data_IF_870519401519
#
_entry.id   IF_870519401519
#
_cell.length_a   1.000
_cell.length_b   1.000
_cell.length_c   1.000
_cell.angle_alpha   90.00
_cell.angle_beta   90.00
_cell.angle_gamma   90.00
#
_symmetry.space_group_name_H-M   'P 1'
#
loop_
_entity.id
_entity.type
_entity.pdbx_description
1 polymer ?
#
# COMPACT_ATOMS: atom_id res chain seq x y z
N UNK A 1 -10.20 -8.27 -4.53
CA UNK A 1 -11.05 -8.04 -3.26
C UNK A 1 -12.21 -8.43 -2.55
N UNK A 2 -12.53 -8.81 -1.57
CA UNK A 2 -13.65 -9.41 -0.81
C UNK A 2 -13.69 -9.03 0.37
N UNK A 3 -15.42 -9.08 1.14
CA UNK A 3 -15.67 -8.76 2.17
C UNK A 3 -16.43 -9.27 2.91
N UNK A 4 -16.38 -9.99 4.03
CA UNK A 4 -17.33 -10.64 4.87
C UNK A 4 -17.52 -10.12 6.18
N UNK A 5 -18.99 -9.87 6.09
CA UNK A 5 -19.70 -9.42 7.59
C UNK A 5 -20.70 -10.42 7.71
N UNK A 6 -20.60 -10.32 8.89
CA UNK A 6 -21.71 -11.25 10.25
C UNK A 6 -21.77 -10.33 11.19
N UNK A 7 -23.11 -9.97 11.42
CA UNK A 7 -24.22 -9.47 12.48
C UNK A 7 -24.79 -10.76 12.89
N UNK A 8 -24.85 -10.53 14.05
CA UNK A 8 -26.19 -10.94 14.96
C UNK A 8 -26.24 -9.76 16.34
N UNK A 9 -27.58 -10.48 16.33
CA UNK A 9 -28.44 -9.66 17.80
C UNK A 9 -29.59 -10.39 18.74
N UNK A 10 -29.38 -9.69 19.66
CA UNK A 10 -30.65 -10.07 20.52
C UNK A 10 -30.79 -8.59 21.01
N UNK A 11 -32.21 -8.53 20.88
CA UNK A 11 -33.10 -7.74 22.01
C UNK A 11 -34.73 -8.34 22.92
N UNK A 12 -34.73 -7.64 23.83
CA UNK A 12 -35.86 -8.09 24.61
C UNK A 12 -36.02 -7.13 25.63
N UNK A 13 -37.34 -7.12 26.28
CA UNK A 13 -37.72 -6.39 27.83
C UNK A 13 -36.98 -7.46 29.10
N UNK A 14 -36.20 -6.49 29.53
CA UNK A 14 -35.55 -6.98 31.07
C UNK A 14 -37.04 -6.68 31.85
N UNK A 15 -37.90 -6.01 31.95
CA UNK A 15 -39.28 -5.64 32.41
C UNK A 15 -40.24 -4.63 31.66
N UNK A 16 -41.05 -4.47 32.29
CA UNK A 16 -42.05 -3.69 32.11
C UNK A 16 -41.81 -2.83 31.41
N UNK A 17 -40.49 -1.47 31.99
CA UNK A 17 -40.04 -0.04 32.15
C UNK A 17 -38.42 -0.48 31.19
N UNK A 18 -38.13 -1.66 30.89
CA UNK A 18 -36.30 -1.63 30.74
C UNK A 18 -36.27 -2.54 29.18
N UNK A 19 -35.87 -2.54 28.51
CA UNK A 19 -34.92 -3.00 27.06
C UNK A 19 -33.88 -3.16 27.29
N UNK A 20 -33.40 -4.17 26.34
CA UNK A 20 -32.45 -4.44 26.20
C UNK A 20 -32.29 -5.13 24.63
N UNK A 21 -30.26 -4.54 23.98
CA UNK A 21 -30.31 -4.91 22.95
C UNK A 21 -28.56 -5.24 23.28
N UNK A 22 -28.23 -6.52 22.33
CA UNK A 22 -27.03 -6.62 22.11
C UNK A 22 -26.68 -7.37 21.35
N UNK A 23 -25.64 -7.00 20.84
CA UNK A 23 -25.16 -7.61 19.51
C UNK A 23 -23.28 -7.56 19.28
N UNK A 24 -23.15 -8.61 18.24
CA UNK A 24 -22.19 -8.59 17.65
C UNK A 24 -21.82 -8.60 15.87
N UNK A 25 -20.70 -7.56 15.71
CA UNK A 25 -20.32 -7.50 14.75
C UNK A 25 -19.12 -7.94 14.24
N UNK A 26 -18.93 -8.96 13.21
CA UNK A 26 -17.77 -9.31 12.44
C UNK A 26 -17.61 -9.06 11.40
N UNK A 27 -16.16 -7.76 10.92
CA UNK A 27 -16.07 -7.89 9.66
C UNK A 27 -14.72 -8.26 9.01
N UNK A 28 -14.50 -8.77 7.72
CA UNK A 28 -13.43 -9.24 7.27
C UNK A 28 -13.07 -8.71 6.19
N UNK A 29 -11.96 -7.90 5.64
CA UNK A 29 -11.95 -7.32 4.20
C UNK A 29 -10.45 -7.76 3.63
N UNK A 30 -10.20 -8.20 2.55
CA UNK A 30 -9.16 -8.67 1.64
C UNK A 30 -9.23 -8.28 0.81
N UNK A 31 -7.69 -7.73 0.23
CA UNK A 31 -7.68 -7.01 -0.74
C UNK A 31 -6.14 -7.74 -1.42
N UNK A 32 -6.30 -8.31 -2.38
CA UNK A 32 -5.15 -8.77 -3.60
C UNK A 32 -5.13 -7.81 -4.47
N UNK A 33 -3.63 -6.83 -4.80
CA UNK A 33 -3.31 -5.51 -5.88
C UNK A 33 -2.13 -6.16 -5.99
N UNK A 34 -2.34 -6.44 -7.40
CA UNK A 34 -1.11 -6.41 -8.74
C UNK A 34 -1.10 -5.07 -9.43
N UNK A 35 0.20 -4.69 -8.92
CA UNK A 35 0.33 -3.35 -10.02
C UNK A 35 1.35 -3.57 -11.32
N UNK A 36 1.04 -3.37 -12.55
CA UNK A 36 1.91 -4.13 -13.71
C UNK A 36 2.68 -2.62 -13.86
N UNK A 37 3.37 -2.43 -14.97
CA UNK A 37 4.48 -1.30 -15.30
C UNK A 37 5.03 -0.60 -14.13
N UNK A 38 5.00 -0.67 -12.91
CA UNK A 38 5.57 0.62 -12.15
C UNK A 38 7.34 0.51 -12.85
N UNK A 39 7.69 2.02 -12.39
CA UNK A 39 8.89 2.47 -12.83
C UNK A 39 9.81 2.13 -12.03
N UNK A 40 10.73 1.43 -12.19
CA UNK A 40 11.70 1.44 -10.90
C UNK A 40 12.98 3.09 -11.45
N UNK A 41 12.98 4.14 -10.16
CA UNK A 41 13.42 4.93 -10.56
C UNK A 41 14.90 5.03 -10.84
N UNK A 42 15.78 4.54 -10.15
CA UNK A 42 17.41 4.66 -10.49
C UNK A 42 17.40 3.71 -11.66
N UNK A 43 16.48 2.34 -12.06
CA UNK A 43 17.05 1.90 -13.32
C UNK A 43 16.49 2.56 -14.67
N UNK A 44 15.78 3.34 -14.39
CA UNK A 44 14.99 4.39 -15.91
C UNK A 44 15.77 5.81 -15.34
N UNK A 45 16.83 6.20 -14.63
CA UNK A 45 17.26 7.21 -14.86
C UNK A 45 18.57 6.62 -15.82
N UNK A 46 19.20 5.51 -15.22
CA UNK A 46 20.10 4.90 -16.27
C UNK A 46 20.02 4.34 -17.41
N UNK A 47 18.91 4.23 -17.57
CA UNK A 47 17.98 3.84 -18.80
C UNK A 47 18.07 4.74 -19.90
N UNK A 48 17.87 6.01 -19.66
CA UNK A 48 17.87 7.32 -20.32
C UNK A 48 18.79 8.31 -20.06
N UNK A 49 19.55 7.93 -19.55
CA UNK A 49 21.39 8.36 -19.66
C UNK A 49 21.85 7.66 -20.37
N UNK A 50 21.96 7.48 -21.47
CA UNK A 50 22.39 7.07 -22.58
C UNK A 50 23.51 7.44 -23.66
N UNK A 51 24.46 7.33 -23.55
CA UNK A 51 25.78 7.49 -24.68
C UNK A 51 25.77 6.70 -26.16
N UNK A 52 26.90 6.85 -27.00
CA UNK A 52 26.93 6.22 -27.88
C UNK A 52 28.67 5.40 -26.78
N UNK A 53 28.21 3.98 -27.73
CA UNK A 53 29.47 2.98 -27.39
C UNK A 53 30.30 3.28 -28.25
N UNK A 54 32.03 3.27 -27.75
CA UNK A 54 32.74 3.90 -28.44
C UNK A 54 33.12 2.43 -29.36
N UNK A 55 32.75 1.56 -28.30
CA UNK A 55 33.36 0.15 -29.18
C UNK A 55 32.26 -0.55 -30.62
N UNK A 56 30.94 0.18 -30.18
CA UNK A 56 29.77 -0.40 -31.10
C UNK A 56 29.46 0.89 -32.08
N UNK A 57 29.20 2.36 -31.54
CA UNK A 57 28.80 3.17 -31.84
C UNK A 57 27.55 2.98 -32.00
N UNK A 58 26.75 2.13 -31.15
CA UNK A 58 24.85 1.80 -31.01
C UNK A 58 24.86 2.59 -30.16
N UNK A 59 23.75 3.27 -29.31
CA UNK A 59 23.22 4.04 -28.45
C UNK A 59 23.39 2.58 -26.94
N UNK A 60 23.73 3.41 -26.03
CA UNK A 60 24.26 2.48 -25.00
C UNK A 60 24.08 3.10 -23.71
N UNK A 61 23.68 2.43 -22.37
CA UNK A 61 23.55 3.29 -21.00
C UNK A 61 25.21 3.54 -20.58
N UNK A 62 24.86 4.68 -20.22
CA UNK A 62 26.43 5.12 -19.40
C UNK A 62 27.16 4.60 -18.88
N UNK A 63 25.96 4.09 -18.06
CA UNK A 63 26.46 3.09 -16.03
C UNK A 63 26.89 1.76 -17.09
N UNK A 64 26.62 1.18 -18.23
CA UNK A 64 27.37 0.05 -19.18
C UNK A 64 28.25 -0.16 -19.56
N UNK A 65 29.00 1.30 -19.97
CA UNK A 65 30.12 1.52 -20.95
C UNK A 65 31.20 2.48 -19.68
N UNK A 66 30.87 2.92 -18.59
CA UNK A 66 31.84 3.02 -17.63
C UNK A 66 30.79 3.52 -16.31
N UNK A 67 30.86 1.98 -15.33
CA UNK A 67 30.37 1.96 -14.46
C UNK A 67 30.98 3.35 -13.03
N UNK A 68 31.85 3.89 -13.72
CA UNK A 68 32.72 4.56 -12.75
C UNK A 68 31.94 5.97 -13.40
N UNK A 69 31.53 6.49 -14.16
CA UNK A 69 30.86 7.57 -14.57
C UNK A 69 29.93 8.37 -13.03
N UNK A 70 29.60 9.87 -12.85
CA UNK A 70 28.88 9.83 -12.26
C UNK A 70 27.20 10.06 -12.94
N UNK A 71 26.48 9.44 -11.73
CA UNK A 71 24.96 9.24 -12.15
C UNK A 71 24.43 10.49 -12.78
N UNK A 72 23.98 10.65 -13.57
CA UNK A 72 22.65 12.08 -14.19
C UNK A 72 21.68 11.99 -13.45
N UNK A 73 21.70 12.99 -12.81
CA UNK A 73 20.00 13.57 -12.04
C UNK A 73 19.53 12.03 -11.45
N UNK A 74 20.57 11.98 -10.63
CA UNK A 74 19.85 11.47 -9.48
C UNK A 74 19.46 12.18 -8.68
N UNK A 75 17.85 11.95 -7.95
CA UNK A 75 16.97 13.05 -7.14
C UNK A 75 18.03 13.37 -5.67
N UNK A 76 18.81 12.77 -5.36
CA UNK A 76 19.50 12.59 -4.14
C UNK A 76 20.88 12.35 -4.20
N UNK A 77 21.37 13.29 -5.21
CA UNK A 77 23.07 13.92 -5.42
C UNK A 77 23.91 12.46 -5.37
N UNK A 78 23.61 11.65 -5.60
CA UNK A 78 24.81 10.30 -5.76
C UNK A 78 25.50 10.62 -6.82
N UNK A 79 27.15 10.93 -6.71
CA UNK A 79 27.77 11.18 -7.19
C UNK A 79 28.40 10.09 -8.40
N UNK A 80 28.43 9.07 -8.41
CA UNK A 80 28.66 8.07 -9.20
C UNK A 80 27.37 6.98 -9.10
N UNK A 81 27.64 5.91 -10.82
CA UNK A 81 26.82 4.64 -10.25
C UNK A 81 28.02 3.66 -9.02
N UNK A 82 27.52 3.56 -8.11
CA UNK A 82 28.14 2.74 -7.06
C UNK A 82 27.36 1.54 -6.70
N UNK A 83 27.92 0.64 -6.56
CA UNK A 83 27.19 -0.52 -5.93
C UNK A 83 26.75 -0.68 -4.64
N UNK A 84 25.42 -0.74 -4.63
CA UNK A 84 24.57 -0.93 -3.25
C UNK A 84 23.60 0.59 -3.42
N UNK A 85 23.95 1.52 -4.24
CA UNK A 85 22.92 2.69 -4.29
C UNK A 85 21.52 2.40 -5.10
N UNK A 86 22.08 1.63 -6.34
CA UNK A 86 21.16 1.16 -7.29
C UNK A 86 20.64 -0.61 -7.05
N UNK A 87 19.38 -0.28 -7.79
CA UNK A 87 18.66 -1.84 -7.75
C UNK A 87 19.23 -3.09 -9.19
N UNK A 88 19.79 -2.20 -9.61
CA UNK A 88 21.31 -3.43 -10.67
C UNK A 88 22.48 -2.95 -10.18
N UNK A 89 23.39 -3.75 -11.18
CA UNK A 89 24.69 -3.88 -10.95
C UNK A 89 25.47 -3.26 -11.97
N UNK A 90 26.03 -1.98 -12.44
CA UNK A 90 26.56 -1.14 -13.16
C UNK A 90 27.42 -2.10 -13.90
N UNK A 91 27.96 -1.94 -15.21
CA UNK A 91 28.55 -2.95 -16.04
C UNK A 91 27.97 -4.01 -16.01
N UNK A 92 26.88 -4.64 -15.50
CA UNK A 92 26.34 -5.97 -15.78
C UNK A 92 26.07 -6.02 -17.24
N UNK A 93 25.69 -5.07 -17.84
CA UNK A 93 24.87 -5.64 -19.29
C UNK A 93 23.45 -5.37 -19.64
N UNK A 94 23.16 -5.53 -17.82
CA UNK A 94 21.34 -5.55 -18.22
C UNK A 94 21.04 -4.06 -18.71
N UNK A 95 21.56 -3.11 -18.36
CA UNK A 95 20.55 -1.60 -18.85
C UNK A 95 20.48 -1.52 -20.30
N UNK A 96 19.67 -1.32 -20.60
CA UNK A 96 18.93 -1.47 -22.14
C UNK A 96 19.04 0.27 -22.08
N UNK A 97 18.85 1.26 -23.04
CA UNK A 97 18.76 2.64 -23.12
C UNK A 97 17.19 2.72 -23.84
N UNK A 98 16.74 3.66 -23.12
CA UNK A 98 15.18 4.13 -23.56
C UNK A 98 15.63 5.76 -24.10
N UNK A 99 14.88 5.65 -25.22
CA UNK A 99 14.78 6.99 -25.57
C UNK A 99 13.08 7.49 -25.88
N UNK A 100 13.24 8.51 -24.89
CA UNK A 100 11.80 8.91 -24.61
C UNK A 100 11.55 9.79 -25.43
N UNK A 101 12.29 10.39 -26.67
CA UNK A 101 11.83 11.66 -27.50
C UNK A 101 11.22 11.11 -28.72
N UNK A 102 11.04 9.50 -28.64
CA UNK A 102 11.08 8.86 -29.73
C UNK A 102 9.68 7.97 -29.76
N UNK A 103 8.59 8.37 -28.83
CA UNK A 103 7.92 7.50 -28.65
C UNK A 103 7.90 6.16 -28.15
N UNK A 104 6.66 5.57 -28.57
CA UNK A 104 6.66 4.05 -28.35
C UNK A 104 7.46 3.08 -29.40
N UNK A 105 8.22 3.89 -30.67
CA UNK A 105 9.12 3.37 -31.52
C UNK A 105 11.05 3.68 -30.33
N UNK A 106 11.04 4.07 -29.43
CA UNK A 106 12.17 4.65 -28.83
C UNK A 106 12.06 3.14 -27.59
N UNK A 107 11.02 2.41 -27.07
CA UNK A 107 11.14 1.66 -26.22
C UNK A 107 10.75 0.60 -26.40
N UNK A 108 12.29 -0.24 -26.52
CA UNK A 108 12.44 -1.89 -26.70
C UNK A 108 12.26 -2.51 -25.59
N UNK A 109 11.67 -3.53 -25.79
CA UNK A 109 11.52 -5.05 -24.73
C UNK A 109 12.21 -4.95 -23.66
N UNK A 110 14.03 -4.79 -23.86
CA UNK A 110 14.62 -5.31 -23.19
C UNK A 110 14.93 -3.52 -22.44
N UNK A 111 14.60 -2.60 -22.58
CA UNK A 111 14.10 -1.48 -21.81
C UNK A 111 13.44 -1.42 -20.80
N UNK A 112 12.32 -1.91 -21.07
CA UNK A 112 11.04 -2.76 -20.30
C UNK A 112 11.12 -3.39 -19.63
N UNK A 113 12.03 -4.27 -19.48
CA UNK A 113 12.30 -5.29 -18.58
C UNK A 113 13.05 -4.90 -17.75
N UNK A 114 13.76 -3.96 -17.95
CA UNK A 114 15.02 -3.49 -16.94
C UNK A 114 14.07 -2.59 -16.22
N UNK A 115 13.77 -1.42 -17.06
CA UNK A 115 12.99 -0.73 -15.88
C UNK A 115 11.61 -0.67 -15.36
N UNK A 116 10.61 -1.63 -15.73
CA UNK A 116 9.65 -2.00 -15.23
C UNK A 116 9.35 -3.12 -14.41
N UNK A 117 8.63 -3.27 -13.39
CA UNK A 117 7.99 -3.93 -12.52
C UNK A 117 7.03 -4.45 -12.14
N UNK A 118 6.23 -5.67 -12.15
CA UNK A 118 5.14 -5.95 -11.07
C UNK A 118 5.32 -5.98 -9.91
N UNK A 119 4.65 -5.06 -9.31
CA UNK A 119 4.38 -5.44 -7.62
C UNK A 119 3.07 -5.73 -7.28
N UNK A 120 3.26 -6.48 -6.16
CA UNK A 120 1.94 -7.32 -5.17
C UNK A 120 2.08 -7.01 -3.97
N UNK A 121 0.21 -6.54 -3.85
CA UNK A 121 0.45 -6.27 -2.19
C UNK A 121 -0.82 -6.87 -1.61
N UNK A 122 -0.51 -6.90 -0.72
CA UNK A 122 -1.88 -8.24 0.25
C UNK A 122 -2.51 -7.03 0.96
N UNK A 123 -3.62 -6.98 1.59
CA UNK A 123 -4.17 -5.98 3.04
C UNK A 123 -5.23 -6.70 3.10
N UNK A 124 -5.28 -7.04 4.35
CA UNK A 124 -6.30 -7.95 5.28
C UNK A 124 -6.69 -6.51 6.76
N UNK A 125 -7.94 -6.74 6.52
CA UNK A 125 -8.47 -5.58 7.54
C UNK A 125 -10.00 -6.50 8.77
N UNK A 126 -9.42 -6.82 9.60
CA UNK A 126 -10.59 -7.64 10.09
C UNK A 126 -11.09 -6.38 11.79
N UNK A 127 -12.28 -6.42 11.79
CA UNK A 127 -13.15 -5.81 12.88
C UNK A 127 -13.97 -6.75 13.29
N UNK A 128 -14.01 -6.72 15.04
CA UNK A 128 -15.06 -7.13 16.14
C UNK A 128 -15.79 -5.83 16.72
N UNK A 129 -16.91 -5.97 16.61
CA UNK A 129 -17.45 -4.88 17.55
C UNK A 129 -18.41 -5.92 18.46
N UNK A 130 -18.59 -5.41 19.93
CA UNK A 130 -19.31 -5.81 20.51
C UNK A 130 -19.98 -4.70 21.23
N UNK A 131 -21.61 -4.45 21.35
CA UNK A 131 -22.42 -3.98 21.62
C UNK A 131 -23.30 -4.62 22.99
N UNK A 132 -23.87 -3.57 23.73
CA UNK A 132 -24.68 -4.13 24.78
C UNK A 132 -25.41 -2.64 25.15
N UNK A 133 -26.55 -2.05 24.80
CA UNK A 133 -27.65 -1.12 25.03
C UNK A 133 -28.54 -1.46 26.18
N UNK A 134 -28.91 -0.86 27.39
CA UNK A 134 -30.20 -0.66 28.03
C UNK A 134 -30.48 0.50 27.90
N UNK A 135 -31.81 0.56 27.82
CA UNK A 135 -32.98 1.61 27.94
C UNK A 135 -33.74 1.82 28.23
N UNK A 136 -34.68 2.70 29.04
CA UNK A 136 -35.69 2.59 29.96
C UNK A 136 -36.54 4.02 30.40
N UNK A 137 -37.21 3.62 31.36
CA UNK A 137 -37.44 4.68 32.23
C UNK A 137 -37.61 4.58 33.58
N UNK A 138 -38.05 5.79 34.82
CA UNK A 138 -37.92 5.79 35.90
C UNK A 138 -38.96 5.19 36.68
N UNK A 139 -40.08 5.27 35.87
CA UNK A 139 -41.72 4.72 36.48
C UNK A 139 -41.68 4.34 37.52
N UNK A 140 -40.80 2.86 37.91
CA UNK A 140 -40.86 1.62 38.89
C UNK A 140 -40.38 2.33 39.61
N UNK A 141 -39.47 3.26 39.73
CA UNK A 141 -39.35 3.81 41.25
C UNK A 141 -39.52 5.39 41.73
N UNK A 142 -39.48 6.17 40.54
CA UNK A 142 -39.74 7.65 41.06
C UNK A 142 -40.73 8.28 39.36
N UNK A 143 -41.00 9.48 40.03
CA UNK A 143 -41.89 10.11 39.08
C UNK A 143 -40.96 11.51 39.22
N UNK A 144 -40.99 12.60 38.09
CA UNK A 144 -41.08 13.96 38.70
C UNK A 144 -42.70 14.64 37.69
N UNK A 145 -42.75 15.83 38.63
CA UNK A 145 -44.10 16.47 37.71
C UNK A 145 -44.27 16.80 36.39
N UNK A 146 -43.00 16.27 35.89
CA UNK A 146 -43.11 16.26 34.12
C UNK A 146 -43.86 14.87 33.35
N UNK A 147 -43.52 14.03 34.61
CA UNK A 147 -43.46 12.49 34.41
C UNK A 147 -41.82 11.71 34.62
N UNK A 148 -42.02 10.67 34.28
CA UNK A 148 -40.82 9.57 34.55
C UNK A 148 -39.72 9.70 33.11
N UNK A 149 -38.29 10.27 33.76
CA UNK A 149 -37.25 10.35 32.99
C UNK A 149 -36.95 9.20 32.61
N UNK A 150 -36.61 9.35 30.90
CA UNK A 150 -35.85 8.37 30.54
C UNK A 150 -34.54 8.31 30.75
N UNK A 151 -34.15 7.13 30.61
CA UNK A 151 -32.27 6.39 30.04
C UNK A 151 -31.74 5.71 29.39
N UNK A 152 -30.93 5.96 28.91
CA UNK A 152 -30.53 4.51 27.85
C UNK A 152 -28.55 4.66 28.72
N UNK A 153 -27.86 3.68 28.89
CA UNK A 153 -26.97 3.25 28.90
C UNK A 153 -26.44 2.52 27.98
N UNK A 154 -25.15 2.35 27.53
CA UNK A 154 -24.40 1.24 26.80
C UNK A 154 -23.13 1.43 26.98
N UNK A 155 -22.40 0.07 26.21
CA UNK A 155 -21.12 -0.56 26.79
C UNK A 155 -21.48 -1.09 24.96
N UNK A 156 -19.68 -0.78 24.74
CA UNK A 156 -19.00 -1.23 23.26
C UNK A 156 -18.00 -1.81 23.37
N UNK A 157 -17.18 -2.84 23.10
CA UNK A 157 -15.70 -3.56 22.43
C UNK A 157 -15.34 -3.28 21.04
N UNK A 158 -14.35 -2.62 20.81
CA UNK A 158 -14.43 -2.80 19.56
C UNK A 158 -12.82 -3.25 19.22
N UNK A 159 -12.39 -4.05 18.14
CA UNK A 159 -11.30 -4.99 18.16
C UNK A 159 -11.24 -5.03 16.36
N UNK A 160 -9.96 -3.78 15.99
CA UNK A 160 -9.35 -3.69 14.77
C UNK A 160 -8.10 -4.24 14.41
N UNK A 161 -8.06 -5.04 13.31
CA UNK A 161 -6.37 -5.38 12.72
C UNK A 161 -6.16 -5.09 11.80
N UNK A 162 -5.06 -4.70 11.22
CA UNK A 162 -4.60 -4.80 9.68
C UNK A 162 -3.36 -5.70 9.85
N UNK A 163 -3.48 -6.01 8.73
CA UNK A 163 -2.17 -6.96 8.15
C UNK A 163 -2.20 -6.42 6.91
N UNK A 164 -0.87 -5.71 6.35
CA UNK A 164 -0.77 -5.83 5.17
C UNK A 164 0.66 -6.26 4.67
N UNK A 165 0.88 -6.94 3.59
CA UNK A 165 2.13 -7.44 3.06
C UNK A 165 2.29 -6.27 1.36
N UNK A 166 3.63 -5.33 1.48
CA UNK A 166 3.80 -5.22 0.48
C UNK A 166 5.20 -5.56 0.13
N UNK A 167 4.71 -5.50 -1.50
CA UNK A 167 6.38 -5.79 -2.03
C UNK A 167 7.48 -5.38 -1.87
N UNK A 168 8.55 -6.29 -1.35
CA UNK A 168 9.70 -5.41 -1.42
C UNK A 168 9.88 -3.99 -1.55
N UNK A 169 10.01 -4.16 -3.05
CA UNK A 169 10.54 -2.90 -3.46
C UNK A 169 9.63 -1.49 -3.30
N UNK A 170 8.17 -1.84 -2.33
CA UNK A 170 7.66 -0.70 -1.74
C UNK A 170 7.69 -0.73 -0.75
N UNK A 171 8.57 -1.54 0.00
CA UNK A 171 8.84 -1.36 1.37
C UNK A 171 10.36 -1.13 1.72
N UNK A 172 10.91 -0.53 0.80
CA UNK A 172 12.33 -0.10 0.54
C UNK A 172 13.28 -0.87 1.30
N UNK A 173 13.52 -2.41 1.06
CA UNK A 173 14.36 -3.20 1.52
C UNK A 173 15.30 -3.22 0.68
N UNK A 174 15.48 -2.85 -0.52
CA UNK A 174 16.14 -2.87 -1.60
C UNK A 174 17.31 -1.45 -1.33
N UNK A 175 18.07 -1.26 -2.80
CA UNK A 175 18.83 -0.20 -2.41
C UNK A 175 18.14 1.28 -2.40
N UNK A 176 18.81 2.20 -2.22
CA UNK A 176 18.29 3.30 -1.98
C UNK A 176 17.31 4.41 -3.45
N UNK A 177 18.03 3.71 -4.71
CA UNK A 177 17.47 3.69 -5.57
C UNK A 177 16.48 3.55 -6.01
N UNK A 178 15.80 2.37 -5.74
CA UNK A 178 14.82 1.73 -5.73
C UNK A 178 13.80 2.21 -5.21
N UNK A 179 13.08 3.47 -4.79
CA UNK A 179 12.12 4.00 -4.20
C UNK A 179 11.29 4.60 -4.92
N UNK A 180 9.77 4.00 -4.62
CA UNK A 180 8.75 4.62 -5.91
C UNK A 180 8.32 6.05 -5.36
#
# INVERSE_FOLDING_TARGET
RETVRAVFGIEGALNDNMDYEVSVNFGRFTQDRANPNEVIVDRFFAAIDAVTDPATGAPACRSSVDPTAPALNTPFGIPAYDEGYFSFVPGDGQCAPLNIFAGEAGVSQAAKDFVLIETKNSLELTQLVLSGVVTGDTSAFFELPGGAPGFAAGLEYRKEESDADFSPWKRGVLTAGSNF
#
